data_IF_337433293333
#
_entry.id   IF_337433293333
#
_cell.length_a   1.000
_cell.length_b   1.000
_cell.length_c   1.000
_cell.angle_alpha   90.00
_cell.angle_beta   90.00
_cell.angle_gamma   90.00
#
_symmetry.space_group_name_H-M   'P 1'
#
loop_
_entity.id
_entity.type
_entity.pdbx_description
1 polymer ?
#
# COMPACT_ATOMS: atom_id res chain seq x y z
N UNK A 1 2.81 -17.89 -2.90
CA UNK A 1 2.90 -16.58 -2.30
C UNK A 1 2.19 -15.66 -2.66
N UNK A 2 1.69 -15.32 -3.89
CA UNK A 2 0.51 -14.51 -3.99
C UNK A 2 -0.40 -14.18 -3.37
N UNK A 3 -1.25 -15.31 -3.63
CA UNK A 3 -2.63 -15.44 -2.42
C UNK A 3 -2.55 -15.00 -1.28
N UNK A 4 -1.43 -15.65 -0.53
CA UNK A 4 -0.87 -14.95 1.09
C UNK A 4 -0.57 -13.60 1.10
N UNK A 5 0.04 -13.03 -0.03
CA UNK A 5 -0.06 -11.14 0.04
C UNK A 5 -1.94 -10.84 -0.19
N UNK A 6 -2.57 -11.35 -1.03
CA UNK A 6 -3.99 -10.84 -0.78
C UNK A 6 -4.74 -10.94 0.86
N UNK A 7 -4.16 -12.01 1.20
CA UNK A 7 -5.21 -12.11 2.47
C UNK A 7 -4.38 -11.35 3.18
N UNK A 8 -2.93 -10.96 3.60
CA UNK A 8 -2.17 -10.23 4.09
C UNK A 8 -3.43 -8.48 4.21
N UNK A 9 -2.93 -8.48 2.71
CA UNK A 9 -3.35 -7.13 2.23
C UNK A 9 -4.93 -6.93 2.63
N UNK A 10 -5.92 -8.00 2.34
CA UNK A 10 -7.10 -7.82 3.35
C UNK A 10 -7.11 -7.80 4.63
N UNK A 11 -6.37 -7.95 5.36
CA UNK A 11 -6.42 -8.06 7.07
C UNK A 11 -5.69 -6.58 7.25
N UNK A 12 -4.91 -5.75 6.25
CA UNK A 12 -3.90 -4.46 6.77
C UNK A 12 -4.62 -4.03 5.92
N UNK A 13 -5.95 -3.58 4.78
CA UNK A 13 -6.96 -3.45 4.73
C UNK A 13 -7.96 -2.70 6.16
N UNK A 14 -8.37 -3.65 6.57
CA UNK A 14 -9.25 -3.50 7.91
C UNK A 14 -8.74 -2.63 8.62
N UNK A 15 -7.34 -2.88 9.32
CA UNK A 15 -6.30 -2.39 10.43
C UNK A 15 -6.04 -1.00 9.07
N UNK A 16 -6.45 -0.33 8.51
CA UNK A 16 -5.98 0.53 7.88
C UNK A 16 -5.41 2.08 8.51
N UNK A 17 -6.37 2.03 9.92
CA UNK A 17 -6.05 3.27 10.80
C UNK A 17 -4.78 2.82 11.73
N UNK A 18 -4.47 1.74 11.84
CA UNK A 18 -3.10 1.06 12.80
C UNK A 18 -2.47 1.38 12.00
N UNK A 19 -2.04 1.56 10.72
CA UNK A 19 -1.07 1.61 9.75
C UNK A 19 -0.35 2.99 9.79
N UNK A 20 -1.57 3.73 9.76
CA UNK A 20 -1.29 4.95 9.42
C UNK A 20 -0.92 5.66 10.84
N UNK A 21 -1.32 4.53 12.10
CA UNK A 21 -0.67 5.16 13.34
C UNK A 21 0.75 4.59 13.88
N UNK A 22 1.37 3.78 13.33
CA UNK A 22 2.81 2.86 13.31
C UNK A 22 3.69 4.07 12.05
N UNK A 23 2.78 4.56 11.07
CA UNK A 23 3.62 5.52 9.73
C UNK A 23 3.71 6.70 10.49
N UNK A 24 2.90 6.90 11.43
CA UNK A 24 2.81 8.42 12.47
C UNK A 24 3.83 8.29 13.77
N UNK A 25 4.13 7.18 14.46
CA UNK A 25 4.66 7.03 15.73
C UNK A 25 6.14 7.81 15.16
N UNK A 26 6.59 7.08 14.41
CA UNK A 26 8.21 7.93 15.00
C UNK A 26 8.54 9.06 14.20
N UNK A 27 7.76 10.19 14.21
CA UNK A 27 7.76 11.40 13.80
C UNK A 27 7.45 12.14 15.42
N UNK A 28 7.00 12.03 16.11
CA UNK A 28 7.30 12.30 17.28
C UNK A 28 8.22 11.85 18.71
N UNK A 29 8.97 10.78 18.28
CA UNK A 29 9.83 10.33 19.32
C UNK A 29 11.02 11.63 19.03
N UNK A 30 11.47 12.11 18.27
CA UNK A 30 12.71 12.88 18.40
C UNK A 30 13.12 14.46 18.84
N UNK A 31 11.50 15.32 19.09
CA UNK A 31 11.58 16.17 19.83
C UNK A 31 11.97 17.98 18.80
N UNK A 32 12.41 17.21 18.08
CA UNK A 32 12.44 18.47 16.58
C UNK A 32 10.81 18.18 15.85
N UNK A 33 10.13 19.30 15.86
CA UNK A 33 8.84 19.73 15.74
C UNK A 33 9.29 19.79 13.73
N UNK A 34 8.90 18.87 13.47
CA UNK A 34 9.18 18.35 11.78
C UNK A 34 7.63 18.65 11.32
N UNK A 35 7.41 19.87 10.16
CA UNK A 35 6.41 19.84 9.67
C UNK A 35 6.27 19.18 8.30
N UNK A 36 5.00 18.58 8.39
CA UNK A 36 5.59 17.22 6.51
C UNK A 36 4.58 18.74 5.91
N UNK A 37 5.61 18.67 4.54
CA UNK A 37 4.51 19.47 3.63
C UNK A 37 3.39 18.78 2.74
N UNK A 38 2.24 19.35 3.52
CA UNK A 38 0.76 18.67 3.06
C UNK A 38 0.75 18.75 1.49
N UNK A 39 -0.11 17.30 1.31
CA UNK A 39 0.19 16.93 -0.16
C UNK A 39 -0.60 17.45 -0.92
N UNK A 40 -0.99 18.10 -2.26
CA UNK A 40 -1.31 18.56 -3.14
C UNK A 40 -2.62 19.25 -2.69
N UNK A 41 -3.26 20.53 -1.83
CA UNK A 41 -4.64 20.88 -1.74
C UNK A 41 -5.10 20.61 -3.27
N UNK A 42 -6.00 19.44 -2.99
CA UNK A 42 -7.18 19.04 -3.88
C UNK A 42 -7.93 20.70 -4.17
N UNK A 43 -7.94 21.47 -4.72
CA UNK A 43 -9.01 22.76 -5.04
C UNK A 43 -10.50 22.53 -3.97
N UNK A 44 -10.60 23.27 -3.56
CA UNK A 44 -12.31 23.31 -2.59
C UNK A 44 -13.57 22.49 -3.43
N UNK A 45 -13.02 22.95 -4.67
CA UNK A 45 -14.22 22.45 -5.41
C UNK A 45 -14.05 20.89 -5.68
N UNK A 46 -12.79 20.44 -6.05
CA UNK A 46 -12.23 19.34 -6.30
C UNK A 46 -12.69 18.29 -4.81
N UNK A 47 -12.55 18.63 -3.90
CA UNK A 47 -12.72 18.06 -2.40
C UNK A 47 -14.40 18.01 -2.18
N UNK A 48 -14.96 19.04 -2.60
CA UNK A 48 -16.48 18.91 -2.49
C UNK A 48 -17.34 17.74 -3.53
N UNK A 49 -16.52 17.65 -4.85
CA UNK A 49 -17.17 16.74 -5.85
C UNK A 49 -16.69 15.32 -5.46
N UNK A 50 -15.63 15.26 -4.54
CA UNK A 50 -14.84 13.62 -3.63
C UNK A 50 -15.57 13.60 -2.51
N UNK A 51 -16.03 14.55 -1.71
CA UNK A 51 -17.17 14.32 -0.73
C UNK A 51 -18.42 13.38 -1.43
N UNK A 52 -19.32 14.43 -2.27
CA UNK A 52 -20.28 14.05 -2.27
C UNK A 52 -20.21 12.98 -2.90
N UNK A 53 -18.86 12.00 -4.16
CA UNK A 53 -18.84 11.04 -4.66
C UNK A 53 -18.41 9.93 -3.59
N UNK A 54 -18.26 9.89 -2.41
CA UNK A 54 -17.85 9.06 -1.00
C UNK A 54 -19.28 8.91 -0.83
N UNK A 55 -20.49 10.13 -0.12
CA UNK A 55 -21.59 10.00 0.16
C UNK A 55 -22.52 9.55 -0.84
N UNK A 56 -22.09 9.37 -1.45
CA UNK A 56 -22.83 8.63 -2.69
C UNK A 56 -23.27 6.94 -2.41
N UNK A 57 -21.84 6.76 -2.61
CA UNK A 57 -21.11 5.65 -2.36
C UNK A 57 -21.27 4.64 -1.08
N UNK A 58 -21.37 5.66 0.12
CA UNK A 58 -21.69 4.83 1.40
C UNK A 58 -23.47 4.82 1.21
N UNK A 59 -24.14 6.00 0.66
CA UNK A 59 -25.43 5.59 0.97
C UNK A 59 -26.03 4.13 -0.02
N UNK A 60 -25.28 3.66 -0.87
CA UNK A 60 -25.48 2.94 -2.31
C UNK A 60 -24.87 1.52 -1.00
N UNK A 61 -23.98 1.62 -0.49
CA UNK A 61 -23.26 0.50 0.40
C UNK A 61 -24.28 0.29 1.49
N UNK A 62 -24.40 0.94 2.36
CA UNK A 62 -25.64 0.95 3.15
C UNK A 62 -26.82 0.07 2.69
N UNK A 63 -27.57 0.44 1.56
CA UNK A 63 -28.62 -0.11 0.74
C UNK A 63 -28.15 -1.57 0.88
N UNK A 64 -27.02 -2.10 0.07
CA UNK A 64 -26.54 -3.03 -0.35
C UNK A 64 -27.03 -3.95 0.99
N UNK A 65 -26.10 -3.65 2.21
CA UNK A 65 -26.13 -4.36 3.42
C UNK A 65 -27.95 -4.20 4.24
N UNK A 66 -28.43 -3.27 4.18
CA UNK A 66 -30.09 -3.10 4.50
C UNK A 66 -30.69 -4.50 3.57
N UNK A 67 -30.72 -4.42 2.49
CA UNK A 67 -31.24 -5.61 2.02
C UNK A 67 -31.34 -7.16 1.73
N UNK A 68 -29.74 -7.07 2.08
CA UNK A 68 -28.91 -8.31 2.57
C UNK A 68 -29.32 -8.93 4.03
N UNK A 69 -29.75 -7.68 4.60
CA UNK A 69 -30.26 -8.26 6.38
C UNK A 69 -31.74 -8.13 5.85
N UNK A 70 -32.33 -7.97 5.17
CA UNK A 70 -33.78 -8.03 5.22
C UNK A 70 -33.91 -9.60 4.22
N UNK A 71 -32.82 -10.35 3.81
CA UNK A 71 -32.55 -11.60 3.58
C UNK A 71 -32.66 -11.58 1.94
N UNK A 72 -32.23 -10.55 1.12
CA UNK A 72 -32.49 -10.74 -0.46
C UNK A 72 -31.36 -11.67 -0.95
N UNK A 73 -32.00 -12.00 -1.83
CA UNK A 73 -30.33 -12.95 -2.86
C UNK A 73 -29.55 -11.45 -3.34
N UNK A 74 -28.30 -12.14 -3.95
CA UNK A 74 -27.41 -10.94 -4.24
C UNK A 74 -28.47 -10.73 -6.11
N UNK A 75 -28.60 -11.57 -6.58
CA UNK A 75 -29.33 -10.97 -7.52
C UNK A 75 -30.14 -10.10 -7.70
N UNK A 76 -31.01 -10.37 -6.86
CA UNK A 76 -32.39 -9.19 -6.45
C UNK A 76 -31.72 -7.71 -6.04
N UNK A 77 -30.95 -7.86 -5.29
CA UNK A 77 -30.08 -6.70 -4.77
C UNK A 77 -29.91 -5.98 -5.90
N UNK A 78 -28.72 -6.78 -6.76
CA UNK A 78 -28.54 -6.18 -8.00
C UNK A 78 -29.54 -5.64 -9.19
N UNK A 79 -30.20 -6.17 -8.97
CA UNK A 79 -31.33 -6.20 -10.34
C UNK A 79 -32.50 -4.42 -9.34
N UNK A 80 -32.68 -5.05 -8.27
CA UNK A 80 -33.34 -3.67 -7.41
C UNK A 80 -32.78 -2.43 -7.69
N UNK A 81 -31.43 -2.56 -7.62
CA UNK A 81 -30.80 -1.17 -6.98
C UNK A 81 -29.71 -0.49 -8.34
N UNK A 82 -30.09 -1.99 -9.51
CA UNK A 82 -29.20 -0.89 -11.39
C UNK A 82 -27.52 -1.25 -10.65
N UNK A 83 -27.45 -2.04 -9.66
CA UNK A 83 -25.66 -2.41 -9.69
C UNK A 83 -25.43 -4.06 -9.85
N UNK A 84 -24.09 -3.89 -10.81
CA UNK A 84 -23.93 -5.12 -11.35
C UNK A 84 -23.45 -6.23 -10.09
N UNK A 85 -24.05 -7.47 -10.56
CA UNK A 85 -23.87 -8.26 -9.25
C UNK A 85 -22.15 -8.68 -8.66
N UNK A 86 -21.39 -8.25 -9.45
CA UNK A 86 -19.38 -7.91 -8.77
C UNK A 86 -19.48 -7.00 -7.48
N UNK A 87 -20.31 -5.90 -7.62
CA UNK A 87 -19.91 -5.03 -7.08
C UNK A 87 -21.00 -5.02 -5.75
N UNK A 88 -22.26 -6.10 -5.86
CA UNK A 88 -22.77 -6.48 -4.73
C UNK A 88 -21.79 -7.42 -3.94
N UNK A 89 -21.62 -8.31 -4.55
CA UNK A 89 -19.95 -9.45 -3.86
C UNK A 89 -19.36 -8.51 -3.42
N UNK A 90 -18.73 -7.41 -3.88
CA UNK A 90 -17.61 -6.73 -3.08
C UNK A 90 -17.92 -5.82 -1.98
N UNK A 91 -19.09 -5.38 -2.36
CA UNK A 91 -19.84 -4.63 -0.75
C UNK A 91 -20.11 -5.62 0.07
N UNK A 92 -20.20 -7.16 0.12
CA UNK A 92 -20.77 -7.74 0.85
C UNK A 92 -19.75 -8.66 1.93
N UNK A 93 -18.47 -8.34 1.00
CA UNK A 93 -17.39 -8.82 1.51
C UNK A 93 -16.51 -7.93 2.59
N UNK A 94 -16.84 -7.17 3.14
CA UNK A 94 -16.28 -6.48 3.98
C UNK A 94 -17.30 -5.92 5.05
N UNK A 95 -17.46 -5.87 6.01
CA UNK A 95 -18.11 -5.55 7.11
C UNK A 95 -18.46 -4.01 7.38
N UNK A 96 -17.68 -3.21 6.57
CA UNK A 96 -17.05 -1.75 6.58
C UNK A 96 -17.32 -1.32 5.40
N UNK A 97 -17.46 0.07 5.64
CA UNK A 97 -17.50 0.62 4.01
C UNK A 97 -16.00 0.69 3.60
N UNK A 98 -15.47 0.13 1.98
CA UNK A 98 -13.98 -0.29 1.76
C UNK A 98 -14.13 1.29 0.99
N UNK A 99 -13.33 2.41 1.66
CA UNK A 99 -12.72 3.75 1.20
C UNK A 99 -12.20 3.24 0.09
N UNK A 100 -11.98 4.13 -1.09
CA UNK A 100 -11.26 3.77 -1.90
C UNK A 100 -9.59 4.70 -1.75
N UNK A 101 -9.00 3.59 -2.45
CA UNK A 101 -7.76 3.75 -2.48
C UNK A 101 -7.48 4.59 -3.19
N UNK A 102 -6.60 5.72 -2.40
CA UNK A 102 -5.96 6.68 -3.84
C UNK A 102 -5.18 6.31 -5.15
N UNK A 103 -4.96 6.99 -5.98
CA UNK A 103 -4.06 5.98 -6.98
C UNK A 103 -2.73 6.57 -6.03
N UNK A 104 -2.12 4.88 -6.35
CA UNK A 104 -0.46 4.98 -5.55
C UNK A 104 0.81 5.91 -6.40
N UNK A 105 0.45 6.55 -7.59
CA UNK A 105 1.65 7.66 -7.68
C UNK A 105 0.95 8.89 -7.35
N UNK A 106 -0.02 9.63 -6.82
CA UNK A 106 -0.36 10.61 -6.33
C UNK A 106 0.59 11.12 -5.86
N UNK A 107 1.50 12.22 -5.67
CA UNK A 107 2.40 12.28 -5.65
C UNK A 107 3.64 11.80 -5.49
N UNK A 108 3.89 10.66 -6.40
CA UNK A 108 5.57 10.60 -6.67
C UNK A 108 5.76 11.63 -7.76
N UNK A 109 7.00 12.17 -7.56
CA UNK A 109 7.28 13.62 -8.48
C UNK A 109 8.75 13.10 -9.11
N UNK A 110 9.15 13.69 -9.87
CA UNK A 110 11.00 13.08 -11.08
C UNK A 110 11.23 14.02 -9.18
N UNK A 111 11.12 14.70 -8.40
CA UNK A 111 12.03 15.38 -7.30
C UNK A 111 11.61 14.64 -6.46
N UNK A 112 11.16 13.82 -6.49
CA UNK A 112 10.82 13.06 -4.78
C UNK A 112 12.55 12.47 -4.87
N UNK A 113 13.51 11.40 -5.31
CA UNK A 113 15.14 11.99 -5.01
C UNK A 113 15.75 12.93 -4.58
N UNK A 114 15.20 14.15 -4.99
CA UNK A 114 15.93 15.19 -4.51
C UNK A 114 15.58 16.05 -2.88
N UNK A 115 14.14 15.61 -2.67
CA UNK A 115 13.43 16.32 -1.87
C UNK A 115 14.28 16.25 -0.70
N UNK A 116 15.47 15.79 -0.20
CA UNK A 116 16.34 15.33 1.09
C UNK A 116 17.21 16.67 0.84
N UNK A 117 17.95 16.86 -0.28
CA UNK A 117 18.51 18.07 -0.60
C UNK A 117 18.14 19.30 -0.78
N UNK A 118 16.78 19.60 -1.19
CA UNK A 118 16.09 20.59 -1.34
C UNK A 118 15.90 20.78 0.63
N UNK A 119 15.56 19.64 1.25
CA UNK A 119 15.11 20.48 2.55
C UNK A 119 16.37 20.55 3.47
N UNK A 120 17.56 20.00 3.22
CA UNK A 120 18.99 20.32 4.05
C UNK A 120 19.29 22.11 3.68
N UNK A 121 19.26 22.79 2.20
CA UNK A 121 19.20 23.66 1.61
C UNK A 121 18.28 24.60 2.21
N UNK A 122 16.94 23.88 2.59
CA UNK A 122 16.36 24.93 2.82
C UNK A 122 16.58 25.09 4.58
N UNK A 123 16.60 24.25 5.07
CA UNK A 123 16.92 24.17 6.60
C UNK A 123 18.54 25.58 6.86
N UNK A 124 19.25 25.01 5.84
CA UNK A 124 20.64 25.68 5.68
C UNK A 124 20.62 27.69 5.61
N UNK A 125 19.39 27.94 5.33
CA UNK A 125 18.65 29.20 5.20
C UNK A 125 18.46 29.25 3.89
N UNK A 126 18.71 28.52 2.29
CA UNK A 126 18.46 28.59 1.04
C UNK A 126 16.90 29.16 0.77
N UNK A 127 16.72 29.97 0.58
CA UNK A 127 14.83 29.87 0.42
C UNK A 127 14.77 30.52 -0.59
N UNK A 128 15.53 30.36 -1.88
CA UNK A 128 15.94 31.30 -3.49
C UNK A 128 15.76 29.83 -3.92
N UNK A 129 14.00 29.71 -4.38
CA UNK A 129 13.37 28.31 -5.56
C UNK A 129 14.24 28.32 -6.12
N UNK A 130 14.42 29.30 -7.65
CA UNK A 130 15.41 29.76 -8.61
C UNK A 130 17.07 29.88 -8.29
N UNK A 131 17.87 29.58 -6.96
CA UNK A 131 18.91 29.12 -6.59
C UNK A 131 18.94 27.61 -6.67
N UNK A 132 17.92 27.26 -5.93
CA UNK A 132 17.70 25.71 -5.71
C UNK A 132 17.76 25.05 -7.06
N UNK A 133 17.14 25.37 -7.94
CA UNK A 133 16.73 25.08 -9.24
C UNK A 133 17.97 25.03 -10.17
N UNK A 134 18.84 25.44 -9.84
CA UNK A 134 20.16 25.58 -10.82
C UNK A 134 21.27 24.71 -9.66
N UNK A 135 21.22 24.60 -8.55
CA UNK A 135 22.04 23.51 -7.82
C UNK A 135 21.44 22.49 -8.40
N UNK A 136 20.23 22.01 -8.19
CA UNK A 136 19.70 21.20 -9.15
C UNK A 136 19.71 20.30 -9.89
N UNK A 137 19.92 21.24 -11.09
CA UNK A 137 19.80 21.22 -12.61
C UNK A 137 21.53 21.19 -12.14
N UNK A 138 22.83 21.49 -12.02
CA UNK A 138 23.95 21.07 -11.73
C UNK A 138 24.03 19.40 -11.44
N UNK A 139 23.76 19.19 -10.72
CA UNK A 139 23.30 17.27 -10.05
C UNK A 139 22.78 16.73 -11.00
N UNK A 140 21.97 16.94 -12.18
CA UNK A 140 21.77 16.06 -12.53
C UNK A 140 20.01 15.97 -12.67
N UNK A 141 19.44 16.92 -12.02
CA UNK A 141 18.03 17.00 -12.18
C UNK A 141 17.34 17.55 -13.47
N UNK A 142 16.68 16.68 -13.86
CA UNK A 142 16.12 16.41 -15.08
C UNK A 142 14.03 17.51 -15.35
N UNK A 143 13.75 17.62 -14.23
CA UNK A 143 12.26 18.04 -14.01
C UNK A 143 12.19 20.04 -14.22
N UNK A 144 11.24 20.22 -14.02
CA UNK A 144 10.48 21.56 -14.14
C UNK A 144 10.46 22.53 -13.50
N UNK A 145 10.89 23.63 -13.34
CA UNK A 145 11.16 24.59 -12.23
C UNK A 145 9.81 24.59 -11.37
N UNK A 146 8.44 24.84 -12.14
CA UNK A 146 7.36 24.91 -11.37
C UNK A 146 6.90 23.77 -10.74
N UNK A 147 7.85 22.63 -10.63
CA UNK A 147 7.24 21.27 -9.65
C UNK A 147 8.04 21.67 -8.76
N UNK A 148 9.54 22.46 -8.60
CA UNK A 148 10.05 22.24 -7.11
C UNK A 148 9.54 23.83 -7.01
N UNK A 149 9.13 24.38 -7.66
CA UNK A 149 7.86 25.97 -6.83
C UNK A 149 7.42 25.81 -6.06
N UNK A 150 6.02 24.94 -6.71
CA UNK A 150 5.04 24.21 -5.79
C UNK A 150 5.44 23.51 -4.91
N UNK A 151 6.75 22.89 -5.00
CA UNK A 151 7.32 21.91 -3.36
C UNK A 151 7.49 23.32 -2.39
N UNK A 152 8.26 24.01 -2.54
CA UNK A 152 9.30 24.87 -2.05
C UNK A 152 8.44 25.80 -1.44
N UNK A 153 7.01 26.47 -2.07
CA UNK A 153 6.01 27.11 -1.64
C UNK A 153 4.96 26.47 -0.61
N UNK A 154 5.00 24.84 -0.82
CA UNK A 154 4.49 24.23 0.56
C UNK A 154 5.74 24.23 1.72
N UNK A 155 7.10 24.44 1.92
CA UNK A 155 7.51 24.34 2.49
C UNK A 155 7.60 25.42 3.78
N UNK A 156 7.08 26.72 2.85
CA UNK A 156 6.46 27.94 3.24
C UNK A 156 5.53 27.92 4.37
N UNK A 157 4.86 27.66 3.36
CA UNK A 157 3.11 27.25 4.09
C UNK A 157 2.85 27.03 5.40
N UNK A 158 4.10 25.75 5.31
CA UNK A 158 3.95 24.82 6.39
C UNK A 158 5.08 25.34 7.90
N UNK A 159 6.22 26.41 6.98
CA UNK A 159 6.31 27.18 8.34
C UNK A 159 5.73 28.06 8.94
N UNK A 160 4.85 29.36 7.73
CA UNK A 160 3.89 30.28 8.29
C UNK A 160 3.01 29.42 8.92
N UNK A 161 2.02 28.47 8.61
CA UNK A 161 1.26 28.28 9.64
C UNK A 161 1.98 27.67 10.68
N UNK A 162 2.69 26.87 10.99
CA UNK A 162 3.86 27.26 12.51
C UNK A 162 3.46 27.72 12.97
N UNK A 163 3.98 29.20 12.69
CA UNK A 163 3.59 30.38 13.12
C UNK A 163 3.01 30.40 13.97
N UNK A 164 1.55 30.66 13.31
CA UNK A 164 0.66 31.11 13.48
C UNK A 164 -0.24 30.20 14.55
N UNK A 165 -0.34 29.53 15.02
CA UNK A 165 -1.09 29.19 15.52
C UNK A 165 -0.86 29.16 17.25
N UNK A 166 -2.21 29.81 18.33
CA UNK A 166 -1.95 30.26 19.23
C UNK A 166 -1.64 29.47 20.37
N UNK A 167 -1.57 28.03 20.24
CA UNK A 167 -0.96 27.32 21.55
C UNK A 167 0.49 27.37 21.70
N UNK A 168 1.44 27.81 20.58
CA UNK A 168 2.64 28.22 20.78
C UNK A 168 3.56 29.15 20.82
N UNK A 169 2.85 30.22 20.93
CA UNK A 169 3.03 31.49 20.80
C UNK A 169 4.29 31.66 21.83
N UNK A 170 4.07 30.95 22.95
CA UNK A 170 4.83 30.59 24.18
C UNK A 170 6.37 30.16 24.51
N UNK A 171 6.79 29.40 23.31
CA UNK A 171 7.89 28.90 22.80
C UNK A 171 8.34 29.00 22.01
N UNK A 172 8.25 30.48 21.27
CA UNK A 172 9.31 31.68 20.07
C UNK A 172 9.42 32.58 20.79
N UNK A 173 9.69 32.22 21.76
CA UNK A 173 11.07 33.65 22.18
C UNK A 173 12.93 33.47 21.94
N UNK A 174 12.90 32.45 21.30
CA UNK A 174 14.17 31.93 20.69
C UNK A 174 14.07 31.90 19.21
N UNK A 175 15.14 32.42 18.30
CA UNK A 175 15.13 32.46 16.67
C UNK A 175 15.61 31.15 15.93
N UNK A 176 14.61 30.03 16.45
CA UNK A 176 14.90 28.72 16.01
C UNK A 176 13.43 28.65 15.30
N UNK A 177 13.19 29.08 14.01
CA UNK A 177 12.32 28.13 12.93
C UNK A 177 12.54 26.57 13.22
N UNK A 178 11.22 25.65 12.89
CA UNK A 178 11.15 24.46 13.01
C UNK A 178 11.79 23.76 11.96
N UNK A 179 12.84 22.91 11.75
CA UNK A 179 13.04 21.95 11.07
C UNK A 179 12.56 21.36 9.99
N UNK A 180 12.65 21.31 8.62
CA UNK A 180 11.23 20.83 7.97
C UNK A 180 12.07 19.73 7.89
N UNK A 181 12.04 18.04 7.50
CA UNK A 181 11.87 16.52 7.78
C UNK A 181 10.64 16.49 6.30
N UNK A 182 11.44 15.72 5.48
CA UNK A 182 10.38 14.66 4.19
C UNK A 182 10.40 13.69 5.01
N UNK A 183 10.11 13.13 5.39
CA UNK A 183 9.91 11.01 5.42
C UNK A 183 9.54 10.63 4.19
N UNK A 184 11.07 10.30 3.19
CA UNK A 184 10.95 8.88 2.31
C UNK A 184 10.53 8.10 2.80
N UNK A 185 9.89 7.95 3.20
CA UNK A 185 9.09 6.48 4.02
C UNK A 185 7.80 6.23 2.63
N UNK A 186 8.25 5.50 1.82
CA UNK A 186 7.12 4.71 1.44
C UNK A 186 6.11 4.37 2.26
N UNK A 187 4.66 4.70 1.86
CA UNK A 187 4.10 5.30 2.75
C UNK A 187 3.22 3.52 2.71
N UNK A 188 3.16 3.32 4.63
CA UNK A 188 2.97 1.96 4.97
C UNK A 188 1.32 1.67 4.44
N UNK A 189 1.22 1.53 3.17
CA UNK A 189 -0.20 1.02 2.73
C UNK A 189 -0.46 -0.58 2.88
N UNK A 190 -1.27 -1.15 3.16
CA UNK A 190 -1.73 -2.31 3.27
C UNK A 190 -0.82 -3.67 2.16
N UNK A 191 -0.71 -3.02 1.10
CA UNK A 191 -0.19 -3.77 -0.09
C UNK A 191 1.36 -3.49 0.48
N UNK A 192 2.30 -2.76 1.21
CA UNK A 192 3.76 -2.77 0.91
C UNK A 192 3.86 -3.15 2.32
N UNK A 193 2.88 -3.35 3.59
CA UNK A 193 2.96 -4.09 4.76
C UNK A 193 3.04 -5.74 4.26
N UNK A 194 2.23 -6.45 3.40
CA UNK A 194 1.71 -7.04 2.86
C UNK A 194 3.53 -7.78 2.21
N UNK A 195 3.84 -7.11 1.28
CA UNK A 195 5.00 -7.54 0.97
C UNK A 195 6.11 -6.84 1.90
N UNK A 196 6.13 -6.28 3.22
CA UNK A 196 6.97 -6.31 4.17
C UNK A 196 7.65 -7.55 5.06
N UNK A 197 5.66 -8.23 5.04
CA UNK A 197 5.96 -9.32 5.92
C UNK A 197 6.41 -10.45 4.92
N UNK A 198 6.31 -10.63 3.78
CA UNK A 198 6.62 -11.50 2.75
C UNK A 198 8.35 -11.75 2.53
N UNK A 199 8.91 -10.92 2.51
CA UNK A 199 10.45 -10.33 2.30
C UNK A 199 10.90 -11.00 3.48
N UNK A 200 12.23 -11.40 2.47
CA UNK A 200 13.50 -12.61 3.20
C UNK A 200 13.91 -11.73 4.58
N UNK A 201 13.96 -12.06 5.62
CA UNK A 201 14.63 -11.57 6.64
C UNK A 201 16.03 -11.17 6.49
N UNK A 202 16.77 -11.75 5.96
CA UNK A 202 18.00 -10.88 5.29
C UNK A 202 18.24 -9.72 3.74
N UNK A 203 16.98 -9.18 3.51
CA UNK A 203 16.70 -8.77 2.55
C UNK A 203 15.75 -7.93 3.41
N UNK A 204 15.74 -7.59 4.72
CA UNK A 204 14.76 -6.73 5.84
C UNK A 204 15.74 -5.36 6.54
N UNK A 205 15.83 -3.96 5.61
CA UNK A 205 17.01 -2.78 6.50
C UNK A 205 16.49 -3.19 7.78
N UNK A 206 17.14 -2.32 8.93
CA UNK A 206 16.68 -2.68 10.29
C UNK A 206 16.01 -1.44 10.20
N UNK A 207 15.37 -0.43 9.49
CA UNK A 207 14.11 0.35 10.03
C UNK A 207 12.58 -0.96 9.37
N UNK A 208 13.27 -1.63 7.83
CA UNK A 208 12.09 -2.98 7.98
C UNK A 208 11.48 -3.40 9.47
N UNK A 209 12.41 -4.06 9.71
CA UNK A 209 12.26 -5.26 11.38
C UNK A 209 11.44 -4.32 12.40
N UNK A 210 11.65 -2.75 12.40
CA UNK A 210 11.41 -1.45 12.89
C UNK A 210 9.80 -1.42 13.46
N UNK A 211 9.72 -1.47 11.50
CA UNK A 211 8.42 -1.24 11.27
C UNK A 211 7.48 -2.19 11.22
N UNK A 212 8.02 -3.32 11.45
CA UNK A 212 7.28 -4.75 11.30
C UNK A 212 7.21 -4.70 13.15
N UNK A 213 8.05 -4.58 13.85
CA UNK A 213 8.11 -5.07 15.28
C UNK A 213 6.70 -3.85 15.69
N UNK A 214 6.67 -2.71 15.37
CA UNK A 214 5.73 -1.64 15.84
C UNK A 214 3.99 -2.04 14.99
N UNK A 215 3.99 -2.97 13.82
CA UNK A 215 3.08 -3.43 13.68
C UNK A 215 2.40 -4.48 14.32
N UNK A 216 3.35 -5.32 14.79
CA UNK A 216 2.76 -6.35 16.16
C UNK A 216 2.41 -5.55 16.98
N UNK A 217 3.15 -4.68 17.79
CA UNK A 217 2.87 -3.83 18.47
C UNK A 217 1.27 -3.36 18.63
N UNK A 218 1.17 -2.98 17.57
CA UNK A 218 -0.21 -1.95 17.15
C UNK A 218 -2.05 -2.64 17.73
N UNK A 219 -1.49 -3.88 17.24
CA UNK A 219 -3.13 -4.71 17.11
C UNK A 219 -2.64 -5.96 17.18
N UNK A 220 -3.65 -7.03 18.52
CA UNK A 220 -3.41 -8.24 18.22
C UNK A 220 -3.33 -9.23 17.13
N UNK A 221 -4.60 -8.59 16.37
CA UNK A 221 -4.82 -9.25 14.92
C UNK A 221 -3.59 -8.99 13.78
N UNK A 222 -3.13 -8.01 13.81
CA UNK A 222 -1.78 -7.91 13.30
C UNK A 222 -0.85 -8.65 13.58
N UNK A 223 -0.35 -8.88 14.60
CA UNK A 223 0.53 -10.20 15.55
C UNK A 223 0.45 -11.22 15.07
N UNK A 224 -1.23 -12.09 14.74
CA UNK A 224 -1.39 -12.90 14.67
C UNK A 224 -1.25 -13.11 13.03
N UNK A 225 -1.78 -12.60 12.12
CA UNK A 225 -1.53 -12.26 10.87
C UNK A 225 0.05 -12.35 10.13
N UNK A 226 0.57 -11.57 10.52
CA UNK A 226 1.90 -11.53 10.87
C UNK A 226 2.86 -13.17 10.91
N UNK A 227 2.61 -13.88 12.53
CA UNK A 227 2.86 -14.58 12.82
C UNK A 227 2.47 -15.93 12.01
N UNK A 228 1.51 -16.23 11.38
CA UNK A 228 0.89 -17.19 10.59
C UNK A 228 1.14 -17.12 9.21
N UNK A 229 1.50 -15.70 8.73
CA UNK A 229 2.23 -15.56 7.17
C UNK A 229 4.04 -16.08 7.49
N UNK A 230 4.61 -15.54 8.59
CA UNK A 230 5.86 -16.08 8.74
C UNK A 230 6.10 -17.85 8.81
N UNK A 231 5.41 -18.30 9.62
CA UNK A 231 5.35 -19.49 9.86
C UNK A 231 4.83 -19.97 8.76
N UNK A 232 3.93 -19.85 7.56
CA UNK A 232 3.34 -20.18 6.33
C UNK A 232 4.58 -20.48 5.49
N UNK A 233 5.25 -19.02 5.38
CA UNK A 233 6.41 -18.83 4.56
C UNK A 233 7.83 -19.71 5.05
N UNK A 234 7.92 -19.77 6.14
CA UNK A 234 9.05 -20.65 6.61
C UNK A 234 8.69 -22.10 6.65
N UNK A 235 7.83 -22.37 6.55
CA UNK A 235 7.84 -23.89 6.22
C UNK A 235 7.77 -24.24 4.74
N UNK A 236 7.59 -23.32 3.69
CA UNK A 236 7.26 -23.28 2.01
C UNK A 236 8.60 -23.26 2.05
N UNK A 237 9.60 -22.30 2.58
CA UNK A 237 10.79 -22.52 2.11
C UNK A 237 12.04 -23.31 3.01
N UNK A 238 11.58 -23.98 3.77
CA UNK A 238 12.53 -25.13 4.36
C UNK A 238 11.61 -26.30 3.83
N UNK A 239 10.88 -26.19 2.97
CA UNK A 239 10.48 -27.40 2.38
C UNK A 239 10.19 -28.53 3.86
N UNK A 240 9.48 -28.06 4.36
CA UNK A 240 9.25 -28.89 5.75
C UNK A 240 7.51 -29.52 5.68
N UNK A 241 7.50 -30.85 4.41
CA UNK A 241 6.02 -31.67 4.34
C UNK A 241 5.50 -31.61 5.61
N UNK A 242 5.77 -32.33 7.14
CA UNK A 242 5.17 -32.71 8.04
C UNK A 242 4.64 -31.24 8.85
N UNK A 243 5.34 -30.10 8.40
CA UNK A 243 4.76 -28.92 9.29
C UNK A 243 3.47 -28.69 8.28
N UNK A 244 2.55 -28.91 7.45
CA UNK A 244 1.97 -28.57 6.80
C UNK A 244 0.65 -28.34 7.59
N UNK A 245 0.34 -30.06 7.56
CA UNK A 245 -0.95 -30.34 8.64
C UNK A 245 -1.31 -29.31 9.85
N UNK A 246 -0.01 -29.15 10.04
CA UNK A 246 0.00 -28.57 12.09
C UNK A 246 -0.20 -26.90 11.31
N UNK A 247 0.18 -26.53 10.47
CA UNK A 247 0.21 -24.79 9.89
C UNK A 247 -1.35 -24.87 9.63
N UNK A 248 -1.79 -25.61 8.54
CA UNK A 248 -3.52 -25.72 8.15
C UNK A 248 -4.23 -25.22 9.60
N UNK A 249 -4.14 -26.50 10.32
CA UNK A 249 -4.77 -26.48 11.30
C UNK A 249 -4.80 -25.13 12.09
N UNK A 250 -3.43 -24.37 12.35
CA UNK A 250 -3.31 -23.36 12.84
C UNK A 250 -3.68 -22.00 12.20
N UNK A 251 -3.70 -22.16 10.92
CA UNK A 251 -4.49 -20.86 10.09
C UNK A 251 -6.24 -21.20 10.39
N UNK A 252 -6.69 -22.32 10.46
CA UNK A 252 -7.98 -22.58 10.15
C UNK A 252 -8.54 -21.92 11.53
N UNK A 253 -7.55 -21.94 13.10
CA UNK A 253 -8.04 -21.51 14.21
C UNK A 253 -8.29 -20.45 14.51
N UNK A 254 -7.46 -19.43 13.13
CA UNK A 254 -7.45 -18.53 13.56
C UNK A 254 -8.58 -17.36 13.67
N UNK A 255 -8.56 -16.30 14.35
CA UNK A 255 -9.63 -15.67 14.51
C UNK A 255 -9.87 -14.62 13.21
N UNK A 256 -8.77 -14.50 12.53
CA UNK A 256 -8.95 -14.02 11.07
C UNK A 256 -9.71 -14.86 9.89
N UNK A 257 -11.03 -13.78 9.99
CA UNK A 257 -11.94 -15.04 9.01
C UNK A 257 -10.81 -15.05 7.33
N UNK A 258 -10.20 -13.94 7.01
CA UNK A 258 -9.27 -14.12 5.55
C UNK A 258 -8.29 -15.49 5.78
N UNK A 259 -8.01 -15.46 6.67
CA UNK A 259 -6.92 -16.80 7.03
C UNK A 259 -7.70 -18.09 7.03
N UNK A 260 -8.85 -17.87 7.92
CA UNK A 260 -9.75 -19.49 7.66
C UNK A 260 -10.23 -19.22 6.12
N UNK A 261 -10.42 -18.80 5.49
CA UNK A 261 -10.65 -18.97 3.84
C UNK A 261 -9.56 -19.24 2.96
N UNK A 262 -8.60 -18.65 3.73
CA UNK A 262 -7.14 -19.76 3.11
C UNK A 262 -7.14 -20.71 3.32
N UNK A 263 -6.84 -20.94 4.57
CA UNK A 263 -6.73 -22.48 4.98
C UNK A 263 -7.70 -23.02 3.95
N UNK A 264 -9.25 -22.93 3.95
CA UNK A 264 -10.11 -24.03 3.59
C UNK A 264 -9.60 -23.69 1.78
N UNK A 265 -9.26 -22.95 1.37
CA UNK A 265 -8.92 -23.13 -0.57
C UNK A 265 -7.52 -23.72 -0.21
N UNK A 266 -6.65 -23.99 0.79
CA UNK A 266 -5.50 -24.54 0.51
C UNK A 266 -5.65 -26.32 0.33
N UNK A 267 -6.60 -26.56 1.84
CA UNK A 267 -7.54 -27.67 1.72
C UNK A 267 -7.90 -28.30 0.61
N UNK A 268 -8.59 -27.57 -0.36
CA UNK A 268 -9.03 -28.47 -1.33
C UNK A 268 -7.75 -28.22 -2.54
N UNK A 269 -6.52 -27.68 -2.08
CA UNK A 269 -5.20 -28.13 -3.13
C UNK A 269 -4.44 -28.93 -2.16
N UNK A 270 -4.71 -29.22 -1.48
CA UNK A 270 -3.99 -29.89 -0.42
C UNK A 270 -2.46 -31.13 -0.83
N UNK A 271 -3.13 -31.68 -1.67
CA UNK A 271 -2.24 -32.82 -2.86
C UNK A 271 -1.48 -32.04 -3.50
N UNK A 272 -1.59 -30.54 -4.12
CA UNK A 272 -0.70 -29.84 -4.78
C UNK A 272 0.15 -29.00 -3.78
N UNK A 273 -0.31 -28.74 -2.59
CA UNK A 273 0.71 -28.08 -1.68
C UNK A 273 1.67 -28.66 -1.43
N UNK A 274 1.18 -30.22 -0.86
CA UNK A 274 2.35 -31.27 -0.98
C UNK A 274 3.16 -31.79 -1.71
N UNK A 275 2.87 -31.67 -2.64
CA UNK A 275 4.02 -31.92 -4.03
C UNK A 275 4.70 -30.84 -4.09
N UNK A 276 4.66 -29.28 -4.44
CA UNK A 276 5.28 -27.91 -3.73
C UNK A 276 6.44 -28.11 -2.86
N UNK A 277 6.02 -28.61 -1.90
CA UNK A 277 6.95 -28.34 -0.69
C UNK A 277 7.45 -30.03 -0.58
N UNK A 278 7.44 -30.74 -1.47
CA UNK A 278 8.18 -32.10 -1.07
C UNK A 278 9.15 -32.01 -2.54
N UNK A 279 8.69 -31.67 -3.93
CA UNK A 279 9.09 -32.07 -4.47
C UNK A 279 10.20 -30.74 -5.55
N UNK A 280 11.22 -31.14 -5.37
CA UNK A 280 12.39 -30.12 -5.93
C UNK A 280 11.93 -29.09 -7.27
N UNK A 281 11.23 -29.96 -8.15
CA UNK A 281 10.45 -29.17 -9.26
C UNK A 281 9.50 -28.23 -9.09
N UNK A 282 9.64 -27.20 -9.59
CA UNK A 282 8.17 -25.71 -10.11
C UNK A 282 8.14 -25.90 -11.46
N UNK A 283 6.69 -25.49 -11.33
CA UNK A 283 6.32 -24.87 -12.21
C UNK A 283 6.25 -23.28 -12.72
N UNK A 284 6.53 -22.92 -12.07
CA UNK A 284 6.96 -21.30 -11.70
C UNK A 284 7.22 -20.40 -12.55
N UNK A 285 8.62 -21.22 -13.47
CA UNK A 285 9.46 -20.72 -14.69
C UNK A 285 8.28 -21.11 -15.96
N UNK A 286 7.90 -22.29 -16.05
CA UNK A 286 7.29 -22.57 -17.27
C UNK A 286 6.07 -21.38 -17.48
N UNK A 287 4.89 -21.27 -16.10
CA UNK A 287 4.08 -20.13 -15.73
C UNK A 287 4.33 -18.55 -16.31
N UNK A 288 5.69 -18.45 -15.66
CA UNK A 288 5.93 -17.21 -16.19
C UNK A 288 6.51 -17.04 -17.48
N UNK A 289 6.59 -17.98 -18.13
CA UNK A 289 6.86 -17.78 -19.60
C UNK A 289 5.71 -18.02 -20.49
N UNK A 290 4.52 -18.74 -19.47
CA UNK A 290 3.30 -18.88 -20.81
C UNK A 290 2.87 -17.31 -20.35
N UNK A 291 2.62 -16.90 -19.17
CA UNK A 291 2.48 -15.44 -18.30
C UNK A 291 2.63 -14.23 -19.22
N UNK A 292 4.07 -14.58 -20.05
CA UNK A 292 4.59 -13.55 -20.59
C UNK A 292 3.97 -13.90 -22.35
N UNK A 293 3.85 -14.81 -23.10
CA UNK A 293 3.59 -15.37 -24.05
C UNK A 293 2.14 -14.64 -24.15
N UNK A 294 1.17 -15.31 -23.28
CA UNK A 294 -0.27 -14.62 -22.90
C UNK A 294 -0.12 -13.07 -22.65
N UNK A 295 0.22 -11.99 -21.92
CA UNK A 295 0.81 -11.03 -22.36
C UNK A 295 1.73 -10.24 -23.80
N UNK A 296 2.11 -10.51 -24.23
CA UNK A 296 2.59 -10.17 -26.05
C UNK A 296 1.36 -10.80 -26.80
N UNK A 297 0.56 -11.53 -26.21
CA UNK A 297 -0.60 -12.45 -27.87
C UNK A 297 -1.57 -11.33 -27.03
N UNK A 298 -1.99 -10.96 -25.89
CA UNK A 298 -2.76 -9.80 -25.68
C UNK A 298 -2.57 -8.31 -25.69
N UNK A 299 -0.93 -7.48 -25.96
CA UNK A 299 -0.89 -6.54 -26.92
C UNK A 299 -1.30 -6.61 -28.37
N UNK A 300 -1.08 -7.91 -29.06
CA UNK A 300 -1.31 -7.74 -30.00
C UNK A 300 -2.83 -7.86 -30.13
N UNK A 301 -4.16 -7.82 -29.63
CA UNK A 301 -5.52 -8.42 -29.48
C UNK A 301 -5.59 -9.46 -30.44
N UNK A 302 -4.86 -10.23 -30.00
CA UNK A 302 -4.53 -11.62 -30.95
C UNK A 302 -4.62 -11.71 -32.14
N UNK A 303 -4.25 -10.86 -32.93
CA UNK A 303 -4.26 -10.52 -34.31
C UNK A 303 -2.83 -11.34 -34.98
N UNK A 304 -1.36 -11.38 -33.87
CA UNK A 304 -0.57 -11.90 -35.00
C UNK A 304 -0.15 -13.37 -34.55
N UNK A 305 -0.04 -13.81 -35.93
CA UNK A 305 0.59 -15.05 -36.85
C UNK A 305 1.54 -15.47 -35.90
N UNK A 306 1.75 -16.35 -36.17
CA UNK A 306 2.75 -17.73 -34.71
C UNK A 306 4.25 -16.64 -35.10
N UNK A 307 5.04 -16.68 -36.38
CA UNK A 307 6.03 -16.43 -36.07
C UNK A 307 6.21 -14.88 -36.01
N UNK A 308 5.25 -13.88 -36.03
CA UNK A 308 4.98 -12.15 -35.34
C UNK A 308 5.61 -12.98 -34.03
N UNK A 309 4.35 -13.64 -33.22
CA UNK A 309 4.64 -13.69 -31.82
C UNK A 309 6.03 -14.32 -31.97
N UNK A 310 6.38 -15.30 -32.42
CA UNK A 310 7.57 -15.78 -31.79
C UNK A 310 8.83 -14.88 -32.54
N UNK A 311 8.80 -14.24 -33.15
CA UNK A 311 9.94 -12.84 -33.18
C UNK A 311 10.12 -12.07 -31.80
N UNK A 312 8.65 -11.36 -31.43
CA UNK A 312 8.29 -10.76 -30.23
C UNK A 312 8.34 -11.53 -29.09
N UNK A 313 8.67 -12.94 -28.84
CA UNK A 313 8.68 -13.59 -27.37
C UNK A 313 10.25 -13.34 -27.49
N UNK A 314 11.34 -13.52 -28.88
CA UNK A 314 12.52 -14.04 -29.06
C UNK A 314 12.92 -12.35 -28.24
N UNK A 315 12.90 -11.69 -29.02
CA UNK A 315 13.17 -10.03 -28.77
C UNK A 315 12.75 -9.66 -27.65
N UNK A 316 12.03 -10.37 -26.59
CA UNK A 316 11.48 -9.53 -25.28
C UNK A 316 12.66 -10.68 -24.24
N UNK A 317 12.97 -11.27 -24.32
CA UNK A 317 13.82 -12.53 -23.65
C UNK A 317 15.08 -11.59 -22.84
#
# INVERSE_FOLDING_TARGET
MQNLAEVLETVFTTHAAELRRVEQAPADANGIETVRPVPPHRDTGTRAKATERRERRLAQWRQVWALHRDGWSREAIAGHLGIGRSTVGRHLRHDTFPERQGRSDVGRSRLDPWKPFILERWNAGCRHSRRLFRELQGRGYRGSYPTLARYTQRLRQAQDDSVRQPSRRRSVRGRNRPLLRDPQRRPLTPRTAAWLVLRRAKNRSAMDDEQLNRLRAAHPALTEAISLAEAFIAMIRTRAPERLDPCLTQVQDSALPAFRNFAKKLDDEHAAILAAVTLPWSTGQVEGQINRLKMIKRQMFGRAGFDLLNRRFMLAA
#
